data_IF_698617660310
#
_entry.id   IF_698617660310
#
_cell.length_a   1.000
_cell.length_b   1.000
_cell.length_c   1.000
_cell.angle_alpha   90.00
_cell.angle_beta   90.00
_cell.angle_gamma   90.00
#
_symmetry.space_group_name_H-M   'P 1'
#
loop_
_entity.id
_entity.type
_entity.pdbx_description
1 polymer ?
#
# COMPACT_ATOMS: atom_id res chain seq x y z
N UNK A 1 -3.44 6.60 7.92
CA UNK A 1 -2.34 5.12 7.26
C UNK A 1 -1.23 5.64 6.92
N UNK A 2 -0.58 6.86 6.81
CA UNK A 2 0.89 7.30 5.82
C UNK A 2 2.12 6.48 6.31
N UNK A 3 2.11 6.57 7.53
CA UNK A 3 3.04 5.48 8.29
C UNK A 3 3.10 4.56 8.22
N UNK A 4 2.08 3.91 8.29
CA UNK A 4 1.79 2.16 8.99
C UNK A 4 2.05 1.65 6.63
N UNK A 5 1.71 2.77 5.55
CA UNK A 5 1.93 2.60 4.35
C UNK A 5 3.13 2.32 4.11
N UNK A 6 4.42 3.80 4.61
CA UNK A 6 5.46 3.59 4.56
C UNK A 6 6.62 2.87 4.92
N UNK A 7 6.09 2.45 6.06
CA UNK A 7 6.51 0.78 6.62
C UNK A 7 6.47 -0.06 5.87
N UNK A 8 5.23 -0.79 5.35
CA UNK A 8 4.92 -1.95 4.39
C UNK A 8 5.98 -1.38 3.46
N UNK A 9 6.00 -0.52 2.65
CA UNK A 9 6.79 -0.16 1.43
C UNK A 9 8.51 -0.43 1.79
N UNK A 10 8.87 -0.69 2.87
CA UNK A 10 10.36 -1.18 3.21
C UNK A 10 10.70 -2.54 2.75
N UNK A 11 9.40 -3.19 3.15
CA UNK A 11 8.97 -4.95 2.83
C UNK A 11 10.11 -5.71 3.70
N UNK A 12 10.52 -5.18 4.85
CA UNK A 12 11.45 -5.67 6.07
C UNK A 12 11.56 -6.08 6.99
N UNK A 13 12.69 -5.60 8.17
CA UNK A 13 12.29 -5.43 9.22
C UNK A 13 11.86 -4.41 9.83
N UNK A 14 10.56 -4.30 10.72
CA UNK A 14 10.13 -3.87 11.71
C UNK A 14 10.37 -4.04 13.23
N UNK A 15 10.70 -2.46 13.60
CA UNK A 15 10.76 -2.34 15.18
C UNK A 15 9.92 -1.80 15.91
N UNK A 16 8.82 -2.02 16.85
CA UNK A 16 8.19 -1.07 17.62
C UNK A 16 8.60 -0.30 18.74
N UNK A 17 8.44 0.79 18.51
CA UNK A 17 8.71 2.02 19.99
C UNK A 17 7.84 2.05 20.49
N UNK A 18 6.28 1.72 20.26
CA UNK A 18 5.72 2.16 21.46
C UNK A 18 5.32 0.78 22.62
N UNK A 19 4.92 1.58 23.36
CA UNK A 19 4.62 0.89 24.36
C UNK A 19 3.42 -0.24 24.50
N UNK A 20 3.65 -1.58 24.65
CA UNK A 20 2.61 -2.43 24.08
C UNK A 20 1.19 -2.10 24.64
N UNK A 21 1.19 -1.80 25.81
CA UNK A 21 0.65 -1.61 27.05
C UNK A 21 -0.44 -0.42 26.82
N UNK A 22 -0.04 -0.10 26.08
CA UNK A 22 -1.09 1.17 25.50
C UNK A 22 -1.76 1.22 24.14
N UNK A 23 -1.64 0.09 22.98
CA UNK A 23 -2.01 -0.06 22.30
C UNK A 23 -3.40 -0.08 22.40
N UNK A 24 -4.61 0.42 21.29
CA UNK A 24 -5.69 0.03 21.01
C UNK A 24 -5.46 -1.31 19.89
N UNK A 25 -6.40 -1.84 20.06
CA UNK A 25 -7.22 -2.86 19.00
C UNK A 25 -6.88 -2.59 17.97
N UNK A 26 -7.19 -1.32 17.77
CA UNK A 26 -7.14 -1.07 15.79
C UNK A 26 -5.69 -0.78 15.56
N UNK A 27 -4.94 -0.24 16.76
CA UNK A 27 -3.53 -0.13 16.34
C UNK A 27 -3.07 -1.52 16.23
N UNK A 28 -3.24 -2.69 16.97
CA UNK A 28 -2.91 -3.35 17.02
C UNK A 28 -3.11 -4.41 15.41
N UNK A 29 -4.17 -4.17 15.67
CA UNK A 29 -4.58 -5.15 13.67
C UNK A 29 -4.00 -4.52 12.95
N UNK A 30 -3.57 -3.28 12.67
CA UNK A 30 -2.11 -2.75 12.03
C UNK A 30 -1.16 -3.49 12.26
N UNK A 31 -0.94 -3.10 12.85
CA UNK A 31 0.49 -4.52 13.46
C UNK A 31 0.80 -5.49 13.25
N UNK A 32 -0.36 -6.71 13.15
CA UNK A 32 -0.64 -7.88 12.43
C UNK A 32 -0.51 -7.96 11.29
N UNK A 33 -1.27 -6.95 10.63
CA UNK A 33 -0.54 -6.96 9.24
C UNK A 33 0.39 -7.06 8.42
N UNK A 34 1.40 -6.16 9.48
CA UNK A 34 2.63 -5.64 9.09
C UNK A 34 3.60 -6.91 9.41
N UNK A 35 3.19 -8.06 10.35
CA UNK A 35 3.82 -8.98 10.41
C UNK A 35 3.98 -10.02 9.44
N UNK A 36 3.39 -10.06 8.27
CA UNK A 36 3.88 -10.70 6.62
C UNK A 36 4.90 -9.57 6.02
N UNK A 37 6.06 -9.68 6.21
CA UNK A 37 7.28 -9.43 5.26
C UNK A 37 7.24 -9.59 4.20
N UNK A 38 6.98 -8.46 2.96
CA UNK A 38 7.15 -8.86 1.94
C UNK A 38 8.52 -9.63 0.98
N UNK A 39 9.28 -9.68 1.88
CA UNK A 39 11.08 -9.59 1.54
C UNK A 39 11.54 -8.85 0.74
N UNK A 40 10.63 -7.69 0.11
CA UNK A 40 11.37 -7.18 -1.00
C UNK A 40 10.87 -5.13 -0.64
N UNK A 41 11.66 -4.60 -0.72
CA UNK A 41 11.01 -2.88 -0.65
C UNK A 41 10.56 -2.55 -1.89
N UNK A 42 9.90 -1.58 -1.74
CA UNK A 42 8.94 -0.92 -2.79
C UNK A 42 9.85 -0.09 -3.77
N UNK A 43 9.62 -0.43 -5.04
CA UNK A 43 10.25 0.75 -6.44
C UNK A 43 9.56 1.60 -6.33
N UNK A 44 9.84 3.09 -6.00
CA UNK A 44 9.60 3.86 -6.40
C UNK A 44 9.22 4.93 -7.81
N UNK A 45 8.40 5.49 -8.21
CA UNK A 45 8.57 6.14 -9.66
C UNK A 45 8.76 7.64 -9.22
N UNK A 46 9.79 7.91 -9.66
CA UNK A 46 10.83 9.54 -9.79
C UNK A 46 11.07 9.79 -8.37
N UNK A 47 11.26 10.99 -8.04
CA UNK A 47 11.45 11.45 -6.81
C UNK A 47 11.21 11.69 -5.75
N UNK A 48 9.78 11.60 -6.33
CA UNK A 48 8.54 12.51 -5.00
C UNK A 48 8.04 11.43 -3.89
N UNK A 49 8.23 9.74 -4.65
CA UNK A 49 7.93 8.69 -3.58
C UNK A 49 6.46 8.88 -3.37
N UNK A 50 5.70 9.52 -4.09
CA UNK A 50 4.20 9.22 -4.41
C UNK A 50 3.33 7.73 -4.67
N UNK A 51 4.27 7.26 -5.81
CA UNK A 51 3.53 6.11 -5.95
C UNK A 51 4.84 4.63 -6.50
N UNK A 52 4.79 3.38 -5.75
CA UNK A 52 5.77 2.66 -5.78
C UNK A 52 4.94 1.61 -5.72
N UNK A 53 5.85 0.28 -6.14
CA UNK A 53 5.57 -1.15 -6.71
C UNK A 53 6.49 -1.68 -5.84
N UNK A 54 5.89 -2.79 -5.04
CA UNK A 54 6.41 -4.46 -4.63
C UNK A 54 5.77 -5.29 -5.55
N UNK A 55 6.63 -5.80 -6.81
CA UNK A 55 6.23 -7.00 -7.11
C UNK A 55 6.64 -8.47 -6.33
N UNK A 56 6.20 -9.34 -5.97
CA UNK A 56 6.08 -10.62 -6.15
C UNK A 56 5.36 -11.52 -6.51
N UNK A 57 5.54 -11.26 -7.77
CA UNK A 57 5.06 -12.34 -9.34
C UNK A 57 3.87 -12.23 -9.23
N UNK A 58 2.80 -12.77 -8.58
CA UNK A 58 1.42 -13.28 -9.19
C UNK A 58 0.67 -12.28 -7.82
N UNK A 59 1.27 -11.73 -6.75
CA UNK A 59 0.55 -10.67 -6.15
C UNK A 59 1.64 -9.35 -6.10
N UNK A 60 1.24 -8.46 -5.84
CA UNK A 60 1.60 -6.96 -6.26
C UNK A 60 1.31 -5.69 -5.13
N UNK A 61 1.54 -5.03 -4.66
CA UNK A 61 1.55 -4.06 -3.56
C UNK A 61 1.96 -2.98 -4.29
N UNK A 62 1.16 -2.04 -4.63
CA UNK A 62 0.48 -0.89 -4.95
C UNK A 62 0.59 0.03 -3.47
N UNK A 63 1.99 1.28 -3.68
CA UNK A 63 1.68 2.50 -2.62
C UNK A 63 1.29 3.65 -3.13
N UNK A 64 0.49 4.16 -2.26
CA UNK A 64 0.16 5.83 -2.84
C UNK A 64 0.33 6.54 -1.01
N UNK A 65 1.34 7.55 -1.61
CA UNK A 65 1.44 8.02 -0.80
C UNK A 65 1.52 9.61 -0.69
N UNK A 66 0.83 10.30 -0.32
CA UNK A 66 0.55 12.05 -0.03
C UNK A 66 1.24 12.62 0.87
N UNK A 67 2.67 13.40 0.56
CA UNK A 67 3.09 14.10 1.42
C UNK A 67 3.21 15.04 1.67
N UNK A 68 2.05 15.62 1.04
CA UNK A 68 1.67 16.75 1.55
C UNK A 68 0.66 17.06 2.98
N UNK A 69 0.68 18.04 3.45
CA UNK A 69 0.11 18.14 4.82
C UNK A 69 -1.53 18.79 4.71
N UNK A 70 -1.69 19.51 3.49
CA UNK A 70 -3.04 20.17 3.34
C UNK A 70 -3.66 19.73 1.95
N UNK A 71 -2.87 19.10 1.02
CA UNK A 71 -3.83 19.26 -0.51
C UNK A 71 -3.88 17.41 -0.03
N UNK A 72 -5.42 17.24 -1.27
CA UNK A 72 -5.73 16.07 -1.15
C UNK A 72 -4.80 16.13 -3.12
N UNK A 73 -4.79 14.63 -2.81
CA UNK A 73 -4.33 14.65 -4.36
C UNK A 73 -4.74 13.21 -5.18
N UNK A 74 -4.56 13.37 -6.64
CA UNK A 74 -4.57 12.27 -7.13
C UNK A 74 -3.47 11.60 -7.42
N UNK A 75 -3.38 10.22 -7.29
CA UNK A 75 -2.37 9.28 -7.74
C UNK A 75 -2.35 8.48 -8.63
N UNK A 76 -1.45 8.18 -9.27
CA UNK A 76 -1.34 6.69 -10.73
C UNK A 76 -0.78 5.83 -10.39
N UNK A 77 -0.73 4.63 -10.99
CA UNK A 77 0.21 3.58 -10.93
C UNK A 77 -0.04 2.71 -11.61
N UNK A 78 0.61 2.09 -13.16
CA UNK A 78 0.41 1.11 -13.96
C UNK A 78 0.46 -0.19 -12.94
N UNK A 79 -0.26 -1.06 -13.53
CA UNK A 79 -0.47 -2.31 -13.05
C UNK A 79 0.01 -3.13 -13.79
N UNK A 80 0.71 -4.18 -13.03
CA UNK A 80 1.76 -5.16 -13.84
C UNK A 80 0.80 -6.03 -14.88
N UNK A 81 -0.54 -5.94 -14.58
CA UNK A 81 -1.55 -6.59 -15.77
C UNK A 81 -2.84 -6.79 -15.45
N UNK A 82 -4.16 -7.59 -15.66
CA UNK A 82 -5.13 -7.43 -15.52
C UNK A 82 -5.53 -8.04 -14.08
N UNK A 83 -5.78 -7.55 -13.41
CA UNK A 83 -5.52 -7.78 -11.66
C UNK A 83 -6.66 -7.84 -10.75
N UNK A 84 -7.01 -8.53 -9.84
CA UNK A 84 -8.34 -8.53 -8.68
C UNK A 84 -7.36 -7.45 -7.70
N UNK A 85 -8.10 -6.28 -7.43
CA UNK A 85 -7.69 -5.37 -6.66
C UNK A 85 -8.07 -5.11 -5.37
N UNK A 86 -7.59 -5.21 -4.17
CA UNK A 86 -8.32 -4.53 -3.21
C UNK A 86 -7.15 -3.42 -1.88
N UNK A 87 -8.56 -2.82 -1.46
CA UNK A 87 -7.56 -2.43 -0.33
C UNK A 87 -6.84 -2.98 0.93
N UNK A 88 -5.74 -2.95 0.62
CA UNK A 88 -4.86 -4.00 1.74
C UNK A 88 -5.39 -3.61 3.22
N UNK A 89 -5.98 -2.03 3.68
CA UNK A 89 -5.94 -1.71 4.98
C UNK A 89 -7.05 -2.15 5.18
N UNK A 90 -7.97 -1.71 4.64
CA UNK A 90 -9.46 -2.17 4.93
C UNK A 90 -10.24 -3.27 4.33
N UNK A 91 -9.35 -4.06 3.47
CA UNK A 91 -9.70 -5.21 3.62
C UNK A 91 -11.21 -5.16 2.38
N UNK A 92 -11.24 -4.32 1.22
CA UNK A 92 -12.78 -3.81 0.29
C UNK A 92 -11.73 -4.73 -0.67
N UNK A 93 -12.72 -5.12 -1.66
CA UNK A 93 -12.58 -5.23 -3.11
C UNK A 93 -12.83 -4.02 -3.87
N UNK A 94 -11.94 -3.84 -4.33
CA UNK A 94 -12.00 -2.82 -5.55
C UNK A 94 -12.13 -3.03 -7.14
N UNK A 95 -12.31 -4.76 -7.21
CA UNK A 95 -12.91 -4.86 -8.49
C UNK A 95 -12.23 -5.51 -9.61
N UNK A 96 -11.90 -5.60 -10.57
CA UNK A 96 -10.97 -6.28 -11.84
C UNK A 96 -10.37 -4.79 -12.34
N UNK A 97 -8.97 -4.78 -12.73
CA UNK A 97 -8.43 -3.65 -13.40
C UNK A 97 -7.31 -4.01 -14.45
N UNK A 98 -6.72 -3.23 -15.07
CA UNK A 98 -5.70 -3.67 -16.30
C UNK A 98 -5.46 -2.03 -16.91
N UNK A 99 -4.14 -2.67 -16.66
CA UNK A 99 -3.21 -1.04 -17.34
C UNK A 99 -3.53 0.06 -16.16
N UNK A 100 -3.96 1.39 -16.07
CA UNK A 100 -3.17 2.10 -15.08
C UNK A 100 -4.79 2.13 -14.08
N UNK A 101 -4.49 2.22 -12.92
CA UNK A 101 -5.25 2.60 -11.56
C UNK A 101 -4.70 4.00 -11.07
N UNK A 102 -6.01 4.79 -11.12
CA UNK A 102 -6.32 5.88 -10.62
C UNK A 102 -7.04 5.88 -8.91
N UNK A 103 -5.85 5.83 -7.84
CA UNK A 103 -6.62 6.53 -6.78
C UNK A 103 -6.98 8.07 -6.53
N UNK A 104 -7.84 8.51 -6.52
CA UNK A 104 -8.73 9.75 -6.22
C UNK A 104 -8.84 9.99 -4.81
N UNK A 105 -8.68 11.21 -4.76
CA UNK A 105 -8.82 12.12 -3.60
C UNK A 105 -8.58 11.56 -2.07
N UNK A 106 -6.98 11.29 -2.39
CA UNK A 106 -6.06 11.15 -1.07
C UNK A 106 -5.96 12.08 -0.16
N UNK A 107 -6.74 11.59 0.74
CA UNK A 107 -6.46 13.12 1.96
C UNK A 107 -4.85 13.52 2.31
N UNK A 108 -4.66 14.49 2.63
CA UNK A 108 -3.47 15.19 2.97
C UNK A 108 -2.73 14.49 4.21
N UNK A 109 -1.34 14.04 4.29
CA UNK A 109 -0.37 13.18 5.20
C UNK A 109 -0.94 11.84 5.65
N UNK A 110 -1.53 11.13 4.07
CA UNK A 110 -2.19 9.91 4.47
C UNK A 110 -1.89 8.67 3.05
N UNK A 111 -1.89 7.70 3.02
CA UNK A 111 -1.30 6.62 2.31
C UNK A 111 -2.20 5.44 2.37
N UNK A 112 -1.90 4.81 1.31
CA UNK A 112 -2.94 3.49 1.36
C UNK A 112 -2.09 2.67 0.55
N UNK A 113 -2.50 1.25 0.28
CA UNK A 113 -1.91 0.02 -0.08
C UNK A 113 -3.15 -0.53 -1.05
N UNK A 114 -2.82 -0.68 -2.00
CA UNK A 114 -3.81 -1.74 -2.95
C UNK A 114 -3.24 -3.15 -3.12
N UNK A 115 -3.34 -3.91 -2.76
CA UNK A 115 -3.07 -4.96 -3.38
C UNK A 115 -3.77 -5.76 -4.43
N UNK A 116 -2.84 -6.31 -5.48
CA UNK A 116 -3.13 -6.88 -6.34
C UNK A 116 -3.20 -8.34 -7.01
N UNK A 117 -3.76 -9.17 -7.28
CA UNK A 117 -3.64 -10.65 -7.77
C UNK A 117 -3.97 -10.92 -9.25
N UNK A 118 -2.63 -10.97 -10.09
CA UNK A 118 -2.95 -10.98 -11.04
C UNK A 118 -3.58 -12.32 -11.28
N UNK A 119 -4.73 -12.16 -12.53
CA UNK A 119 -5.43 -12.90 -13.39
C UNK A 119 -4.75 -13.96 -13.90
N UNK A 120 -5.12 -15.10 -13.98
CA UNK A 120 -4.59 -16.16 -15.29
C UNK A 120 -5.34 -16.41 -16.11
N UNK A 121 -5.26 -15.67 -17.34
CA UNK A 121 -5.59 -16.20 -18.84
C UNK A 121 -5.77 -17.50 -19.00
N UNK A 122 -7.01 -18.09 -18.69
CA UNK A 122 -7.73 -19.60 -18.82
C UNK A 122 -7.25 -19.75 -20.38
#
# INVERSE_FOLDING_TARGET
MFHATAVHAVGGLMLLGDKFANLTEKQFDIIKKQLRPTGKGARFDGNSFQTGVTDLGQEQFYYFLNWDDKKTVTLKVQLKGKSLLQNYWEGVDLGVHEGEYELKDLPPHSGTVIKGTLQQDL
#
